data_IF_224606202396
#
_entry.id   IF_224606202396
#
_cell.length_a   1.000
_cell.length_b   1.000
_cell.length_c   1.000
_cell.angle_alpha   90.00
_cell.angle_beta   90.00
_cell.angle_gamma   90.00
#
_symmetry.space_group_name_H-M   'P 1'
#
loop_
_entity.id
_entity.type
_entity.pdbx_description
1 polymer ?
#
# COMPACT_ATOMS: atom_id res chain seq x y z
N UNK A 1 3.30 -12.90 4.47
CA UNK A 1 3.63 -12.84 3.01
C UNK A 1 2.84 -12.55 1.71
N UNK A 2 3.40 -12.35 0.64
CA UNK A 2 2.44 -12.00 -0.07
C UNK A 2 2.81 -12.76 -1.33
N UNK A 3 2.57 -13.30 -2.72
CA UNK A 3 2.85 -13.48 -3.58
C UNK A 3 2.44 -12.72 -5.09
N UNK A 4 2.84 -13.26 -5.69
CA UNK A 4 2.60 -12.48 -6.98
C UNK A 4 3.90 -12.02 -8.24
N UNK A 5 4.04 -11.19 -9.37
CA UNK A 5 4.37 -10.74 -9.97
C UNK A 5 5.59 -9.51 -9.33
N UNK A 6 7.07 -9.50 -9.43
CA UNK A 6 7.42 -8.23 -9.13
C UNK A 6 7.33 -7.74 -10.04
N UNK A 7 6.52 -6.60 -10.33
CA UNK A 7 6.26 -5.45 -11.48
C UNK A 7 7.69 -4.75 -11.41
N UNK A 8 7.52 -4.28 -10.15
CA UNK A 8 9.13 -2.99 -9.74
C UNK A 8 10.03 -3.88 -8.88
N UNK A 9 11.46 -3.69 -8.66
CA UNK A 9 12.20 -4.26 -7.63
C UNK A 9 13.28 -2.76 -7.52
N UNK A 10 13.04 -1.88 -7.53
CA UNK A 10 13.83 -1.20 -7.22
C UNK A 10 14.65 -1.15 -5.68
N UNK A 11 15.72 -1.34 -5.49
CA UNK A 11 16.43 -1.38 -4.49
C UNK A 11 17.54 0.09 -4.48
N UNK A 12 17.98 0.45 -2.84
CA UNK A 12 18.60 1.48 -2.81
C UNK A 12 20.01 1.52 -3.52
N UNK A 13 20.27 1.96 -4.39
CA UNK A 13 21.23 2.29 -5.79
C UNK A 13 22.43 3.56 -4.98
N UNK A 14 23.86 3.48 -5.11
CA UNK A 14 24.48 4.38 -4.70
C UNK A 14 24.65 4.99 -3.77
N UNK A 15 23.89 4.86 -2.61
CA UNK A 15 24.23 4.81 -1.23
C UNK A 15 25.57 4.22 -0.52
N UNK A 16 26.24 5.07 -0.33
CA UNK A 16 28.00 4.71 0.52
C UNK A 16 27.44 3.78 1.36
N UNK A 17 28.47 2.75 1.69
CA UNK A 17 28.24 1.72 2.83
C UNK A 17 26.95 0.75 3.10
N UNK A 18 26.24 0.88 1.86
CA UNK A 18 25.24 0.06 2.08
C UNK A 18 25.20 -1.15 0.71
N UNK A 19 24.71 -2.28 0.93
CA UNK A 19 24.81 -3.62 0.28
C UNK A 19 23.29 -3.85 0.20
N UNK A 20 23.41 -4.82 -0.88
CA UNK A 20 21.53 -5.23 -1.07
C UNK A 20 21.98 -6.52 -1.72
N UNK A 21 21.66 -7.34 -1.15
CA UNK A 21 21.82 -8.97 -1.49
C UNK A 21 20.23 -9.51 -1.73
N UNK A 22 20.13 -9.55 -2.72
CA UNK A 22 18.60 -10.37 -3.87
C UNK A 22 18.87 -11.49 -4.29
N UNK A 23 17.74 -12.21 -3.71
CA UNK A 23 17.66 -13.62 -4.93
C UNK A 23 16.99 -13.32 -5.80
N UNK A 24 15.80 -11.89 -6.31
CA UNK A 24 14.92 -11.66 -7.08
C UNK A 24 15.38 -10.65 -7.72
N UNK A 25 14.67 -10.29 -8.80
CA UNK A 25 14.89 -8.97 -9.79
C UNK A 25 13.31 -8.90 -10.33
N UNK A 26 13.12 -7.54 -10.80
CA UNK A 26 12.04 -7.04 -11.57
C UNK A 26 11.48 -8.02 -12.66
N UNK A 27 10.45 -8.24 -12.60
CA UNK A 27 9.50 -9.60 -13.77
C UNK A 27 9.78 -10.52 -13.19
N UNK A 28 10.55 -11.07 -11.85
CA UNK A 28 10.49 -12.40 -11.05
C UNK A 28 9.39 -12.70 -10.31
N UNK A 29 8.57 -14.08 -10.41
CA UNK A 29 7.30 -14.24 -10.19
C UNK A 29 7.80 -14.77 -8.26
N UNK A 30 7.45 -14.54 -7.10
CA UNK A 30 7.39 -14.83 -5.75
C UNK A 30 6.19 -15.83 -5.85
N UNK A 31 6.84 -17.29 -5.71
CA UNK A 31 5.67 -17.98 -5.39
C UNK A 31 5.65 -18.56 -3.80
N UNK A 32 5.04 -19.32 -3.52
CA UNK A 32 5.02 -20.32 -1.90
C UNK A 32 5.91 -21.30 -1.74
N UNK A 33 6.26 -22.06 -2.79
CA UNK A 33 7.36 -22.92 -2.74
C UNK A 33 8.84 -21.74 -2.12
N UNK A 34 8.93 -20.71 -1.99
CA UNK A 34 10.38 -20.35 -1.43
C UNK A 34 10.16 -19.42 -0.43
N UNK A 35 11.02 -19.77 0.28
CA UNK A 35 11.25 -18.51 1.73
C UNK A 35 10.79 -17.40 1.35
N UNK A 36 10.11 -16.40 2.31
CA UNK A 36 9.15 -14.95 2.44
C UNK A 36 10.54 -13.97 2.28
N UNK A 37 11.69 -14.78 2.19
CA UNK A 37 13.04 -12.99 2.06
C UNK A 37 13.01 -13.02 1.03
N UNK A 38 12.91 -12.03 0.39
CA UNK A 38 13.25 -11.44 -1.16
C UNK A 38 14.63 -10.51 -0.96
N UNK A 39 15.21 -10.27 -0.39
CA UNK A 39 16.28 -9.66 -0.17
C UNK A 39 16.76 -9.21 1.69
N UNK A 40 18.26 -8.77 1.24
CA UNK A 40 18.47 -8.61 2.57
C UNK A 40 19.19 -7.11 2.30
N UNK A 41 19.29 -5.85 3.42
CA UNK A 41 19.46 -4.29 2.99
C UNK A 41 20.32 -4.47 4.15
N UNK A 42 22.07 -4.22 3.63
CA UNK A 42 22.58 -4.57 5.13
C UNK A 42 23.49 -3.14 4.92
N UNK A 43 23.74 -2.17 5.84
CA UNK A 43 24.38 -1.18 6.01
C UNK A 43 25.43 -0.97 7.05
N UNK A 44 26.16 -0.11 6.78
CA UNK A 44 27.38 -0.46 7.41
C UNK A 44 27.67 1.41 8.16
N UNK A 45 28.18 1.45 9.63
CA UNK A 45 28.14 2.76 10.04
C UNK A 45 29.47 2.88 11.48
N UNK A 46 30.28 3.58 11.15
CA UNK A 46 31.14 3.77 12.52
C UNK A 46 30.80 3.37 13.74
N UNK A 47 29.56 3.91 14.02
CA UNK A 47 28.49 3.35 15.52
C UNK A 47 27.67 3.17 15.05
N UNK A 48 26.69 2.27 16.04
CA UNK A 48 24.95 1.82 15.65
C UNK A 48 24.43 2.94 15.50
N UNK A 49 24.05 4.24 16.06
CA UNK A 49 23.03 5.16 15.62
C UNK A 49 23.66 5.48 13.98
N UNK A 50 24.64 5.48 13.37
CA UNK A 50 25.04 6.00 12.03
C UNK A 50 24.98 4.84 11.25
N UNK A 51 24.85 3.74 11.69
CA UNK A 51 24.39 2.15 11.05
C UNK A 51 22.90 2.40 10.67
N UNK A 52 22.29 2.49 11.79
CA UNK A 52 20.89 2.99 11.75
C UNK A 52 19.71 3.68 10.92
N UNK A 53 20.63 4.86 11.13
CA UNK A 53 19.98 5.95 10.23
C UNK A 53 20.60 5.87 8.69
N UNK A 54 21.46 5.09 8.39
CA UNK A 54 22.07 4.26 7.04
C UNK A 54 20.82 3.70 6.67
N UNK A 55 20.46 2.27 6.92
CA UNK A 55 19.57 1.37 6.84
C UNK A 55 18.25 1.98 6.62
N UNK A 56 17.77 2.78 7.66
CA UNK A 56 16.57 3.87 7.63
C UNK A 56 15.69 4.36 5.92
N UNK A 57 17.28 5.33 5.75
CA UNK A 57 17.49 5.78 4.69
C UNK A 57 17.57 4.87 3.25
N UNK A 58 18.37 4.06 3.55
CA UNK A 58 17.89 2.56 2.28
C UNK A 58 16.33 1.97 2.30
N UNK A 59 15.89 2.11 3.46
CA UNK A 59 14.57 1.56 3.27
C UNK A 59 13.83 2.38 2.66
N UNK A 60 13.91 3.79 3.21
CA UNK A 60 12.92 4.79 2.42
C UNK A 60 13.28 5.41 0.59
N UNK A 61 14.46 4.16 0.32
CA UNK A 61 14.33 4.17 -0.90
C UNK A 61 14.14 3.09 -2.03
N UNK A 62 13.68 1.83 -0.96
CA UNK A 62 13.48 0.59 -1.75
C UNK A 62 11.95 0.60 -2.14
N UNK A 63 11.51 0.37 -3.15
CA UNK A 63 10.83 0.57 -4.60
C UNK A 63 10.10 -0.98 -4.75
N UNK A 64 9.36 -2.00 -4.51
CA UNK A 64 8.51 -3.11 -4.71
C UNK A 64 7.15 -3.04 -5.23
N UNK A 65 6.59 -3.15 -6.59
CA UNK A 65 5.61 -3.24 -6.87
C UNK A 65 5.15 -4.76 -7.36
N UNK A 66 3.73 -5.08 -7.28
CA UNK A 66 3.20 -6.50 -7.28
C UNK A 66 3.45 -7.29 -6.14
N UNK A 67 3.66 -6.61 -5.14
CA UNK A 67 3.73 -7.96 -4.20
C UNK A 67 3.99 -6.66 -2.77
N UNK A 68 2.78 -6.98 -1.60
CA UNK A 68 3.34 -6.34 -0.63
C UNK A 68 4.41 -6.85 0.42
N UNK A 69 5.03 -5.63 0.96
CA UNK A 69 6.59 -6.21 1.42
C UNK A 69 6.14 -5.53 3.26
N UNK A 70 7.73 -5.90 4.01
CA UNK A 70 7.67 -5.59 5.64
C UNK A 70 8.25 -4.30 5.24
N UNK A 71 8.69 -3.38 4.00
CA UNK A 71 9.74 -2.46 4.62
C UNK A 71 9.63 -1.39 5.20
N UNK A 72 7.98 -0.80 5.67
CA UNK A 72 7.74 0.22 6.25
C UNK A 72 7.58 -0.21 7.25
N UNK A 73 7.28 -1.66 8.34
CA UNK A 73 7.65 -2.02 9.54
C UNK A 73 9.17 -2.34 10.19
N UNK A 74 9.57 -2.98 8.91
CA UNK A 74 11.38 -2.19 9.65
C UNK A 74 11.94 -1.21 9.62
N UNK A 75 11.16 -0.45 9.02
CA UNK A 75 11.66 1.17 8.85
C UNK A 75 11.20 2.01 10.21
N UNK A 76 10.05 1.39 10.78
CA UNK A 76 9.39 1.80 11.90
C UNK A 76 9.91 1.12 13.39
N UNK A 77 10.43 -0.37 13.24
CA UNK A 77 11.25 -0.84 14.39
C UNK A 77 12.53 -0.71 14.63
N UNK A 78 13.45 -0.01 13.12
CA UNK A 78 14.19 0.77 13.15
C UNK A 78 14.41 2.22 14.22
N UNK A 79 13.41 2.71 14.18
CA UNK A 79 12.58 4.24 14.54
C UNK A 79 12.41 3.93 16.02
N UNK A 80 12.15 3.13 16.65
CA UNK A 80 11.61 2.57 17.76
C UNK A 80 12.81 2.65 19.34
N UNK A 81 11.91 3.17 20.04
CA UNK A 81 13.04 4.13 20.85
C UNK A 81 13.64 2.62 21.56
N UNK A 82 13.36 1.11 22.09
CA UNK A 82 13.39 0.32 22.77
C UNK A 82 14.98 -0.24 21.72
N UNK A 83 14.57 0.07 20.19
CA UNK A 83 15.36 -0.63 19.24
C UNK A 83 16.80 0.47 19.01
N UNK A 84 16.65 1.78 18.92
CA UNK A 84 17.44 2.89 19.33
C UNK A 84 18.47 2.91 20.80
N UNK A 85 17.92 2.30 21.65
CA UNK A 85 18.63 2.50 22.90
C UNK A 85 19.64 0.96 22.79
N UNK A 86 19.59 0.03 22.13
CA UNK A 86 20.11 -1.56 22.11
C UNK A 86 18.81 -2.48 23.46
N UNK A 87 17.99 -1.98 23.75
CA UNK A 87 17.20 -2.66 24.38
C UNK A 87 16.24 -3.60 23.39
N UNK A 88 16.98 -4.72 22.41
CA UNK A 88 16.05 -5.40 21.87
C UNK A 88 16.18 -7.11 22.93
N UNK A 89 14.93 -7.43 22.89
CA UNK A 89 14.37 -8.69 23.35
C UNK A 89 13.66 -9.51 22.07
N UNK A 90 13.42 -11.15 22.90
CA UNK A 90 13.14 -11.70 21.90
C UNK A 90 11.69 -11.39 21.08
N UNK A 91 10.83 -11.06 22.60
CA UNK A 91 9.58 -10.79 22.70
C UNK A 91 8.96 -9.15 21.89
N UNK A 92 10.09 -8.75 21.86
CA UNK A 92 10.17 -6.92 21.71
C UNK A 92 9.26 -6.81 20.24
N UNK A 93 8.87 -7.42 19.45
CA UNK A 93 7.93 -7.42 18.32
C UNK A 93 6.64 -8.19 18.61
N UNK A 94 6.03 -8.80 19.68
CA UNK A 94 5.16 -9.19 20.15
C UNK A 94 5.13 -8.18 20.86
N UNK A 95 5.22 -7.92 21.67
CA UNK A 95 4.93 -6.79 22.99
C UNK A 95 4.48 -5.49 22.65
N UNK A 96 5.43 -4.75 22.16
CA UNK A 96 5.88 -3.67 21.93
C UNK A 96 5.65 -2.79 20.32
N UNK A 97 6.31 -3.19 19.96
CA UNK A 97 6.47 -3.19 17.92
C UNK A 97 5.09 -4.18 17.30
N UNK A 98 4.39 -3.93 17.41
CA UNK A 98 3.08 -4.54 16.77
C UNK A 98 3.32 -3.62 15.40
N UNK A 99 3.29 -4.21 14.04
CA UNK A 99 2.91 -3.27 12.69
C UNK A 99 1.61 -2.86 12.96
N UNK A 100 1.77 -1.33 12.75
CA UNK A 100 0.56 -0.38 12.78
C UNK A 100 -0.28 -0.47 11.78
N UNK A 101 -1.14 -1.20 12.17
CA UNK A 101 -2.85 -1.41 11.56
C UNK A 101 -2.88 -0.31 10.03
N UNK A 102 -3.42 1.06 11.08
CA UNK A 102 -3.87 2.11 9.83
C UNK A 102 -2.76 3.09 9.60
N UNK A 103 -2.85 3.91 8.36
CA UNK A 103 -2.31 5.03 8.07
C UNK A 103 -2.36 5.68 8.60
N UNK A 104 -1.15 6.59 9.40
CA UNK A 104 -1.28 7.95 9.62
C UNK A 104 -2.32 8.70 8.47
N UNK A 105 -3.64 9.15 9.03
CA UNK A 105 -4.55 10.05 8.55
C UNK A 105 -3.75 10.99 7.51
N UNK A 106 -2.71 11.82 8.08
CA UNK A 106 -2.07 12.47 7.59
C UNK A 106 -1.64 12.08 6.35
N UNK A 107 -1.07 10.59 6.47
CA UNK A 107 -0.38 10.28 5.20
C UNK A 107 -0.89 10.12 4.10
N UNK A 108 -2.06 9.42 4.11
CA UNK A 108 -3.34 9.11 3.44
C UNK A 108 -3.97 11.06 2.78
N UNK A 109 -4.06 11.36 3.68
CA UNK A 109 -4.66 12.70 2.72
C UNK A 109 -4.01 13.72 1.76
N UNK A 110 -2.60 13.27 2.30
CA UNK A 110 -1.53 13.59 1.57
C UNK A 110 -1.06 12.67 0.43
N UNK A 111 -1.05 11.37 0.45
CA UNK A 111 -1.22 10.61 -0.76
C UNK A 111 -2.47 10.76 -1.90
N UNK A 112 -3.68 11.18 -1.55
CA UNK A 112 -5.14 11.70 -2.29
C UNK A 112 -4.42 12.82 -3.35
N UNK A 113 -3.96 14.04 -2.44
CA UNK A 113 -3.26 14.86 -3.06
C UNK A 113 -1.84 14.62 -3.96
N UNK A 114 -1.35 14.22 -3.98
CA UNK A 114 -0.18 13.69 -4.79
C UNK A 114 -0.82 12.96 -5.94
N UNK A 115 -1.76 12.10 -5.81
CA UNK A 115 -2.39 11.00 -6.48
C UNK A 115 -3.33 11.77 -7.45
N UNK A 116 -3.83 13.20 -7.12
CA UNK A 116 -4.33 14.30 -7.64
C UNK A 116 -3.66 14.81 -8.61
N UNK A 117 -2.36 15.31 -7.90
CA UNK A 117 -1.44 16.21 -8.73
C UNK A 117 -0.88 15.31 -9.54
N UNK A 118 -0.20 14.09 -9.32
CA UNK A 118 -0.15 12.81 -10.81
C UNK A 118 -0.43 12.71 -11.77
N UNK A 119 -2.26 12.60 -11.43
CA UNK A 119 -2.92 12.56 -12.57
C UNK A 119 -3.04 13.87 -13.29
N UNK A 120 -3.15 15.27 -13.07
CA UNK A 120 -3.17 16.08 -13.45
C UNK A 120 -2.00 16.73 -14.81
N UNK A 121 -0.54 15.72 -14.10
CA UNK A 121 0.25 16.03 -14.74
C UNK A 121 0.51 15.23 -15.91
N UNK A 122 -0.34 14.19 -15.72
CA UNK A 122 -0.29 13.46 -16.86
C UNK A 122 -1.02 14.11 -18.40
N UNK A 123 -2.27 14.86 -18.06
CA UNK A 123 -3.11 15.74 -19.19
C UNK A 123 -2.12 16.32 -20.08
N UNK A 124 -2.44 15.94 -21.08
CA UNK A 124 -1.97 16.75 -22.62
C UNK A 124 -1.56 18.15 -22.74
N UNK A 125 -0.84 19.19 -22.26
CA UNK A 125 -0.94 20.29 -22.27
C UNK A 125 -0.13 20.80 -20.60
N UNK A 126 0.23 19.97 -20.20
CA UNK A 126 1.18 20.17 -18.96
C UNK A 126 2.77 20.14 -19.11
N UNK A 127 3.54 19.96 -20.12
CA UNK A 127 4.58 20.12 -20.43
C UNK A 127 5.28 21.16 -20.46
N UNK A 128 5.53 21.69 -19.15
CA UNK A 128 6.31 22.62 -18.30
C UNK A 128 7.51 23.17 -19.46
N UNK A 129 7.25 24.32 -19.99
CA UNK A 129 8.10 25.01 -20.67
C UNK A 129 8.12 25.10 -22.61
N UNK A 130 6.93 24.29 -22.86
CA UNK A 130 6.97 24.99 -24.12
C UNK A 130 5.36 25.95 -24.25
N UNK A 131 5.85 27.57 -23.92
CA UNK A 131 5.11 28.69 -24.53
C UNK A 131 5.25 28.97 -25.72
N UNK A 132 4.76 27.46 -26.70
CA UNK A 132 4.56 27.48 -27.98
C UNK A 132 3.09 28.35 -28.46
N UNK A 133 3.23 29.66 -28.68
CA UNK A 133 1.87 30.65 -29.09
C UNK A 133 1.41 29.81 -29.78
N UNK A 134 1.02 28.68 -30.21
CA UNK A 134 0.58 28.25 -31.40
C UNK A 134 -0.79 27.02 -30.60
N UNK A 135 -0.65 26.75 -29.70
CA UNK A 135 -1.60 25.37 -28.82
C UNK A 135 -2.81 26.14 -28.98
N UNK A 136 -3.79 25.73 -29.84
CA UNK A 136 -5.32 25.49 -29.30
C UNK A 136 -5.63 25.08 -28.36
N UNK A 137 -6.39 26.41 -27.32
CA UNK A 137 -7.14 25.84 -26.27
C UNK A 137 -7.93 24.78 -25.90
N UNK A 138 -7.75 23.85 -27.48
CA UNK A 138 -8.36 22.45 -27.95
C UNK A 138 -7.91 21.67 -27.64
N UNK A 139 -6.58 22.04 -28.06
CA UNK A 139 -5.61 20.86 -27.87
C UNK A 139 -5.05 20.25 -26.92
N UNK A 140 -5.52 20.91 -25.17
CA UNK A 140 -5.10 21.20 -23.78
C UNK A 140 -6.06 20.42 -22.90
N UNK A 141 -6.16 19.57 -22.30
CA UNK A 141 -7.08 18.95 -21.44
C UNK A 141 -6.97 20.00 -20.10
N UNK A 142 -7.45 20.73 -20.73
CA UNK A 142 -6.99 22.03 -19.26
C UNK A 142 -8.95 22.38 -18.64
N UNK A 143 -9.47 21.57 -18.83
CA UNK A 143 -10.55 21.20 -18.21
C UNK A 143 -11.33 22.15 -18.37
N UNK A 144 -11.03 22.81 -19.53
CA UNK A 144 -11.86 24.22 -20.09
C UNK A 144 -13.56 24.16 -20.25
N UNK A 145 -14.38 24.87 -20.01
CA UNK A 145 -15.95 24.58 -19.96
C UNK A 145 -16.05 26.38 -20.41
N UNK A 146 -16.87 26.57 -21.40
CA UNK A 146 -17.43 27.71 -21.60
C UNK A 146 -18.68 28.18 -20.39
N UNK A 147 -18.39 29.29 -19.93
CA UNK A 147 -19.02 29.84 -19.21
C UNK A 147 -19.37 29.02 -17.31
N UNK A 148 -18.13 28.17 -17.43
CA UNK A 148 -18.04 27.05 -16.29
C UNK A 148 -16.65 27.24 -15.49
N UNK A 149 -16.27 27.31 -14.54
CA UNK A 149 -14.76 27.11 -13.98
C UNK A 149 -14.55 25.62 -14.79
N UNK A 150 -13.03 25.31 -15.05
CA UNK A 150 -12.76 24.34 -15.40
C UNK A 150 -12.21 23.72 -14.11
N UNK A 151 -13.15 22.59 -14.05
CA UNK A 151 -12.42 21.89 -13.03
C UNK A 151 -12.43 20.32 -13.66
N UNK A 152 -11.23 19.78 -13.45
CA UNK A 152 -11.20 17.76 -13.31
C UNK A 152 -11.69 17.58 -12.54
N UNK A 153 -12.44 16.70 -12.55
CA UNK A 153 -12.88 15.51 -11.92
C UNK A 153 -12.64 13.64 -12.14
N UNK A 154 -11.50 13.48 -10.78
CA UNK A 154 -11.31 12.06 -11.20
C UNK A 154 -11.20 10.85 -9.90
N UNK A 155 -12.22 10.41 -10.42
CA UNK A 155 -12.58 8.97 -9.83
C UNK A 155 -11.19 7.91 -9.00
N UNK A 156 -10.97 7.99 -8.23
CA UNK A 156 -9.96 7.36 -7.12
C UNK A 156 -10.46 6.63 -5.93
N UNK A 157 -9.92 5.04 -6.34
CA UNK A 157 -10.45 4.35 -4.85
C UNK A 157 -8.88 3.88 -4.05
N UNK A 158 -9.13 3.97 -2.73
CA UNK A 158 -7.48 3.19 -2.36
C UNK A 158 -8.44 2.53 -1.44
N UNK A 159 -7.89 0.96 -1.82
CA UNK A 159 -8.87 -0.34 -1.01
C UNK A 159 -10.31 0.11 -1.22
N UNK A 160 -10.37 0.05 0.59
CA UNK A 160 -12.37 0.01 0.06
C UNK A 160 -13.15 1.79 -0.14
N UNK A 161 -12.12 2.62 0.53
CA UNK A 161 -12.30 4.53 -0.01
C UNK A 161 -12.41 4.72 -1.23
N UNK A 162 -13.37 5.13 -1.44
CA UNK A 162 -13.40 5.34 -3.41
C UNK A 162 -14.28 7.07 -3.04
N UNK A 163 -13.70 7.94 -3.88
CA UNK A 163 -13.48 9.06 -3.67
C UNK A 163 -13.33 9.76 -5.06
N UNK A 164 -14.22 10.96 -5.49
CA UNK A 164 -14.09 11.81 -6.23
C UNK A 164 -13.36 13.18 -6.23
N UNK A 165 -12.31 13.29 -6.40
CA UNK A 165 -11.64 14.19 -6.74
C UNK A 165 -11.66 15.47 -7.85
N UNK A 166 -11.93 16.84 -7.34
CA UNK A 166 -12.40 17.73 -8.23
C UNK A 166 -11.06 18.88 -8.12
N UNK A 167 -10.58 18.97 -9.08
CA UNK A 167 -8.94 19.78 -9.30
C UNK A 167 -9.68 20.89 -9.94
N UNK A 168 -8.89 22.22 -9.78
CA UNK A 168 -8.77 22.84 -10.74
C UNK A 168 -7.37 23.71 -10.65
N UNK A 169 -6.96 24.03 -11.77
CA UNK A 169 -5.74 25.13 -12.18
C UNK A 169 -6.02 26.30 -11.44
N UNK A 170 -4.35 26.79 -10.89
CA UNK A 170 -4.62 27.99 -10.22
C UNK A 170 -3.35 28.63 -10.74
N UNK A 171 -3.43 30.52 -10.38
CA UNK A 171 -1.73 30.52 -10.62
C UNK A 171 -0.79 30.05 -9.55
N UNK A 172 -0.20 29.44 -9.60
CA UNK A 172 1.38 28.50 -8.86
C UNK A 172 0.88 27.19 -8.37
N UNK A 173 -0.13 26.63 -9.00
CA UNK A 173 -0.55 25.14 -8.57
C UNK A 173 -1.87 24.69 -8.95
N UNK A 174 -2.20 23.09 -7.99
CA UNK A 174 -3.76 23.09 -8.22
C UNK A 174 -4.43 23.76 -7.22
N UNK A 175 -5.89 23.56 -6.95
CA UNK A 175 -6.98 23.26 -6.08
C UNK A 175 -7.22 22.31 -5.94
N UNK A 176 -7.22 21.48 -4.95
CA UNK A 176 -7.97 20.20 -4.76
C UNK A 176 -8.87 20.10 -3.83
N UNK A 177 -9.83 19.87 -3.98
CA UNK A 177 -10.97 19.50 -3.58
C UNK A 177 -11.55 18.15 -2.47
N UNK A 178 -10.58 17.86 -1.57
CA UNK A 178 -10.58 16.20 -0.66
C UNK A 178 -11.14 16.52 0.36
N UNK A 179 -12.83 15.64 1.08
CA UNK A 179 -13.15 15.72 2.56
C UNK A 179 -13.91 16.89 2.59
N UNK A 180 -14.34 18.16 1.85
CA UNK A 180 -15.21 18.91 1.94
C UNK A 180 -14.13 19.99 2.15
N UNK A 181 -12.30 20.06 2.07
CA UNK A 181 -11.54 21.17 2.38
C UNK A 181 -11.09 21.03 1.17
N UNK A 182 -10.75 22.13 0.43
CA UNK A 182 -10.07 22.89 -0.65
C UNK A 182 -8.30 22.92 0.20
N UNK A 183 -7.54 22.48 -0.75
CA UNK A 183 -6.14 22.22 -0.33
C UNK A 183 -5.17 22.58 -1.64
N UNK A 184 -4.19 23.49 -1.31
CA UNK A 184 -3.35 24.36 -1.92
C UNK A 184 -1.83 23.22 -2.38
N UNK A 185 -2.11 22.74 -3.66
CA UNK A 185 -0.95 21.46 -4.16
C UNK A 185 -0.27 22.24 -5.25
N UNK A 186 1.07 22.44 -4.53
CA UNK A 186 2.14 23.17 -6.09
C UNK A 186 3.35 21.92 -5.80
N UNK A 187 2.82 21.02 -7.01
CA UNK A 187 3.98 19.66 -7.15
C UNK A 187 4.60 20.15 -9.35
N UNK A 188 6.07 20.13 -8.36
CA UNK A 188 6.29 19.95 -9.96
C UNK A 188 6.89 18.30 -10.23
N UNK A 189 6.42 18.10 -11.51
CA UNK A 189 7.07 16.37 -12.01
C UNK A 189 8.85 16.90 -12.63
N UNK A 190 9.34 15.25 -11.83
CA UNK A 190 10.53 15.03 -11.98
C UNK A 190 10.64 13.85 -12.78
N UNK A 191 12.00 13.57 -12.88
CA UNK A 191 12.68 12.59 -14.02
C UNK A 191 11.94 11.56 -13.44
N UNK A 192 11.33 10.00 -13.98
CA UNK A 192 10.96 8.82 -13.42
C UNK A 192 10.00 8.92 -12.39
N UNK A 193 8.78 9.98 -13.08
CA UNK A 193 8.02 9.70 -11.93
C UNK A 193 8.43 10.31 -10.19
N UNK A 194 8.92 11.00 -10.44
CA UNK A 194 9.36 12.14 -9.34
C UNK A 194 7.84 13.14 -9.08
N UNK A 195 8.16 13.11 -7.74
CA UNK A 195 6.64 14.98 -7.42
C UNK A 195 7.53 15.47 -6.26
N UNK A 196 7.81 16.31 -6.30
CA UNK A 196 8.18 17.27 -5.47
C UNK A 196 7.65 18.94 -4.98
N UNK A 197 7.42 19.53 -3.68
CA UNK A 197 6.53 20.99 -4.19
C UNK A 197 6.07 20.73 -2.64
N UNK A 198 5.20 21.27 -2.36
CA UNK A 198 4.41 21.42 -1.16
C UNK A 198 2.83 21.37 -1.45
N UNK A 199 2.64 20.49 0.15
CA UNK A 199 0.97 20.79 -0.14
C UNK A 199 0.60 21.17 1.03
N UNK A 200 -0.62 22.52 1.24
CA UNK A 200 -0.61 23.80 1.89
C UNK A 200 0.61 24.41 2.57
N UNK A 201 1.64 24.60 1.66
CA UNK A 201 2.50 25.19 2.43
C UNK A 201 3.66 24.33 3.01
N UNK A 202 3.41 22.89 2.97
CA UNK A 202 4.30 21.93 3.76
C UNK A 202 5.33 20.88 2.38
N UNK A 203 6.18 20.87 2.31
CA UNK A 203 7.39 20.22 1.38
C UNK A 203 7.19 19.08 1.41
N UNK A 204 6.58 18.39 -0.09
CA UNK A 204 6.68 17.29 -0.08
C UNK A 204 7.48 16.82 -1.25
N UNK A 205 8.09 15.04 -1.02
CA UNK A 205 8.51 14.72 -2.12
C UNK A 205 8.11 13.18 -2.12
N UNK A 206 7.58 12.80 -3.01
CA UNK A 206 6.91 11.43 -3.66
C UNK A 206 7.87 10.77 -4.73
N UNK A 207 7.07 9.68 -4.98
CA UNK A 207 7.06 8.94 -6.92
C UNK A 207 5.99 8.81 -6.72
N UNK A 208 5.12 8.87 -8.30
CA UNK A 208 4.75 7.76 -8.67
C UNK A 208 5.21 7.41 -9.69
N UNK A 209 4.17 6.08 -10.07
CA UNK A 209 4.13 5.50 -11.44
C UNK A 209 2.41 5.02 -11.56
N UNK A 210 2.24 5.02 -13.12
CA UNK A 210 0.82 5.36 -13.47
C UNK A 210 1.14 3.87 -14.12
N UNK A 211 0.24 2.70 -14.34
CA UNK A 211 -0.46 1.97 -15.13
C UNK A 211 -2.13 1.96 -15.70
N UNK A 212 -2.36 1.53 -16.73
CA UNK A 212 -3.50 1.83 -17.45
C UNK A 212 -4.76 2.09 -16.37
N UNK A 213 -4.72 1.07 -15.30
CA UNK A 213 -5.80 0.86 -14.49
C UNK A 213 -5.38 1.30 -13.10
N UNK A 214 -4.37 1.92 -12.18
CA UNK A 214 -3.58 1.89 -11.45
C UNK A 214 -2.66 3.03 -11.55
N UNK A 215 -2.97 3.90 -10.59
CA UNK A 215 -1.72 5.02 -9.58
C UNK A 215 -1.25 4.94 -8.97
N UNK A 216 -0.17 4.55 -8.46
CA UNK A 216 0.89 3.67 -7.54
C UNK A 216 1.54 5.27 -6.94
N UNK A 217 1.18 5.80 -5.77
CA UNK A 217 2.16 7.03 -4.66
C UNK A 217 3.03 6.44 -4.13
N UNK A 218 4.36 6.43 -3.96
CA UNK A 218 5.53 6.16 -2.99
C UNK A 218 5.92 7.39 -2.34
N UNK A 219 5.44 7.41 -0.97
CA UNK A 219 6.04 8.21 0.15
C UNK A 219 6.82 8.04 1.35
N UNK A 220 8.47 7.71 1.12
CA UNK A 220 9.03 7.71 2.14
C UNK A 220 8.68 5.77 1.90
N UNK A 221 8.97 4.75 3.06
CA UNK A 221 8.66 3.68 2.93
C UNK A 221 6.50 3.77 2.79
N UNK A 222 5.87 4.47 2.87
CA UNK A 222 4.34 4.02 2.35
C UNK A 222 4.31 3.90 0.73
N UNK A 223 3.33 2.85 0.72
CA UNK A 223 2.67 2.54 -0.43
C UNK A 223 1.12 2.55 -0.97
N UNK A 224 0.69 3.73 -1.55
CA UNK A 224 -0.69 3.74 -2.13
C UNK A 224 -0.86 3.48 -3.36
N UNK A 225 -1.90 2.62 -3.02
CA UNK A 225 -2.16 1.93 -4.72
C UNK A 225 -3.80 2.22 -5.10
N UNK A 226 -3.74 3.57 -5.86
CA UNK A 226 -5.14 3.63 -6.75
C UNK A 226 -5.41 3.06 -7.58
N UNK A 227 -7.04 3.43 -7.50
CA UNK A 227 -7.61 2.18 -8.81
C UNK A 227 -8.27 3.18 -9.07
N UNK A 228 -8.20 3.37 -10.49
CA UNK A 228 -9.35 4.22 -11.41
C UNK A 228 -11.07 3.49 -11.13
N UNK A 229 -11.87 4.02 -10.63
CA UNK A 229 -13.17 3.90 -10.13
C UNK A 229 -13.61 4.72 -11.84
N UNK A 230 -13.72 3.74 -12.66
CA UNK A 230 -14.61 4.07 -14.07
C UNK A 230 -15.95 4.24 -14.24
N UNK A 231 -16.49 3.82 -12.48
CA UNK A 231 -17.98 3.50 -12.76
C UNK A 231 -18.96 2.67 -12.95
N UNK A 232 -18.01 1.43 -13.33
CA UNK A 232 -18.22 0.15 -13.32
C UNK A 232 -18.48 -0.48 -12.02
N UNK A 233 -19.79 0.00 -11.46
CA UNK A 233 -20.48 -1.08 -10.03
C UNK A 233 -19.73 -1.88 -10.19
N UNK A 234 -18.24 -2.37 -9.70
CA UNK A 234 -18.02 -3.56 -8.59
C UNK A 234 -18.75 -3.24 -7.24
N UNK A 235 -20.14 -3.52 -7.08
CA UNK A 235 -20.32 -3.58 -5.51
C UNK A 235 -19.73 -4.71 -5.00
N UNK A 236 -18.67 -4.24 -4.54
CA UNK A 236 -17.83 -4.80 -3.50
C UNK A 236 -18.10 -4.70 -2.25
N UNK A 237 -19.20 -6.01 -2.06
CA UNK A 237 -20.43 -6.23 -1.07
C UNK A 237 -19.81 -5.91 -0.05
N UNK A 238 -20.04 -4.64 0.87
CA UNK A 238 -20.49 -4.99 2.50
C UNK A 238 -21.33 -6.12 2.87
N UNK A 239 -20.38 -7.28 2.91
CA UNK A 239 -20.94 -8.84 3.53
C UNK A 239 -19.75 -9.38 3.62
N UNK A 240 -18.61 -8.98 4.49
CA UNK A 240 -17.64 -9.46 5.32
C UNK A 240 -17.95 -9.92 6.60
N UNK A 241 -19.16 -9.52 7.04
CA UNK A 241 -19.90 -9.76 7.86
C UNK A 241 -19.50 -11.67 8.61
N UNK A 242 -19.14 -12.15 8.87
CA UNK A 242 -18.91 -13.56 9.53
C UNK A 242 -17.79 -14.59 8.38
N UNK A 243 -17.49 -14.02 7.56
CA UNK A 243 -16.21 -14.83 6.38
C UNK A 243 -15.18 -14.67 6.93
N UNK A 244 -14.68 -15.96 7.48
CA UNK A 244 -12.60 -16.30 7.93
C UNK A 244 -11.80 -16.21 6.23
N UNK A 245 -11.41 -15.97 5.77
CA UNK A 245 -10.97 -16.04 4.16
C UNK A 245 -9.38 -16.25 4.63
N UNK A 246 -8.94 -16.79 3.33
CA UNK A 246 -7.21 -17.07 3.38
C UNK A 246 -6.52 -15.53 3.45
N UNK A 247 -5.61 -15.34 4.45
CA UNK A 247 -5.01 -13.74 4.14
C UNK A 247 -3.84 -13.87 2.94
N UNK A 248 -3.98 -14.95 2.57
CA UNK A 248 -2.67 -15.37 1.38
C UNK A 248 -2.88 -16.61 1.05
N UNK A 249 -2.17 -16.88 -0.16
CA UNK A 249 -2.13 -18.04 -1.04
C UNK A 249 -1.35 -19.36 -0.16
N UNK A 250 -1.84 -20.33 0.22
CA UNK A 250 -1.36 -21.49 0.62
C UNK A 250 -2.01 -23.02 1.03
N UNK A 251 -1.57 -23.61 1.62
CA UNK A 251 -2.41 -25.41 1.82
C UNK A 251 -2.60 -24.97 3.35
N UNK A 252 -4.17 -25.64 3.07
CA UNK A 252 -4.95 -26.24 4.50
C UNK A 252 -3.81 -27.42 5.43
N UNK A 253 -3.18 -27.16 6.72
CA UNK A 253 -2.44 -28.37 7.14
C UNK A 253 -3.71 -28.47 8.13
N UNK A 254 -4.14 -28.01 8.99
CA UNK A 254 -5.45 -28.46 9.81
C UNK A 254 -6.55 -27.51 10.02
N UNK A 255 -7.90 -28.06 9.70
CA UNK A 255 -8.95 -27.59 10.12
C UNK A 255 -9.55 -28.39 12.00
N UNK A 256 -9.95 -27.49 12.82
CA UNK A 256 -10.10 -27.60 13.49
C UNK A 256 -11.34 -27.38 14.68
N UNK A 257 -12.26 -26.96 13.37
CA UNK A 257 -13.59 -26.60 13.71
C UNK A 257 -14.74 -27.91 12.57
N UNK A 258 -15.63 -27.55 12.73
CA UNK A 258 -16.76 -28.49 12.04
C UNK A 258 -17.81 -27.28 11.46
N UNK A 259 -18.84 -27.54 10.64
CA UNK A 259 -20.10 -27.18 10.96
C UNK A 259 -21.11 -27.57 11.98
N UNK A 260 -21.59 -26.01 12.67
CA UNK A 260 -22.42 -26.18 13.85
C UNK A 260 -21.93 -25.90 14.88
N UNK A 261 -20.64 -25.97 15.06
CA UNK A 261 -19.86 -25.75 16.51
C UNK A 261 -19.89 -24.48 16.76
N UNK A 262 -19.99 -24.68 18.23
CA UNK A 262 -19.75 -22.93 18.37
C UNK A 262 -18.12 -22.68 18.90
N UNK A 263 -17.72 -21.91 18.68
CA UNK A 263 -16.42 -21.42 19.13
C UNK A 263 -16.29 -20.03 19.57
N UNK A 264 -15.61 -19.45 20.40
CA UNK A 264 -14.88 -18.49 20.66
C UNK A 264 -14.05 -17.46 20.18
N UNK A 265 -14.01 -16.22 20.79
CA UNK A 265 -13.10 -15.63 20.20
C UNK A 265 -11.53 -15.61 20.53
N UNK A 266 -10.60 -15.57 19.50
CA UNK A 266 -9.28 -16.53 19.43
C UNK A 266 -9.11 -17.77 19.33
N UNK A 267 -9.90 -18.84 19.52
CA UNK A 267 -10.04 -19.77 18.88
C UNK A 267 -9.33 -20.46 17.55
N UNK A 268 -8.28 -20.97 17.09
CA UNK A 268 -7.80 -21.19 16.09
C UNK A 268 -8.77 -22.29 15.75
N UNK A 269 -9.63 -21.88 14.15
CA UNK A 269 -10.09 -22.94 13.27
C UNK A 269 -9.77 -23.16 12.28
N UNK A 270 -9.02 -22.84 11.71
CA UNK A 270 -7.64 -23.47 10.82
C UNK A 270 -6.62 -23.07 10.87
N UNK A 271 -5.54 -23.73 10.00
CA UNK A 271 -4.03 -23.81 10.02
C UNK A 271 -3.35 -24.11 8.66
N UNK A 272 -2.91 -22.88 7.89
CA UNK A 272 -2.33 -22.74 6.47
C UNK A 272 -0.69 -22.58 6.97
N UNK A 273 -0.47 -23.53 5.84
CA UNK A 273 1.08 -23.21 5.55
C UNK A 273 0.95 -22.59 4.41
N UNK A 274 2.12 -21.48 4.69
CA UNK A 274 2.66 -20.52 3.06
C UNK A 274 4.16 -20.48 3.51
N UNK A 275 4.85 -20.32 2.64
CA UNK A 275 5.93 -20.19 3.02
C UNK A 275 6.81 -20.90 3.83
N UNK A 276 6.74 -22.39 4.43
CA UNK A 276 7.53 -22.98 4.88
C UNK A 276 6.86 -21.69 6.72
N UNK A 277 5.64 -21.32 6.75
CA UNK A 277 5.75 -20.85 8.15
C UNK A 277 3.52 -21.07 7.81
N UNK A 278 3.96 -21.89 9.33
CA UNK A 278 2.05 -21.83 9.93
C UNK A 278 1.76 -20.44 10.26
N UNK A 279 0.39 -20.43 10.07
CA UNK A 279 -0.52 -18.98 10.22
C UNK A 279 -1.83 -20.03 10.55
N UNK A 280 -1.98 -19.50 12.17
CA UNK A 280 -3.28 -20.18 12.57
C UNK A 280 -4.35 -18.76 12.60
N UNK A 281 -5.41 -19.34 11.88
CA UNK A 281 -6.79 -18.46 11.65
C UNK A 281 -7.41 -18.80 12.79
N UNK A 282 -7.71 -17.96 13.69
CA UNK A 282 -8.38 -17.59 14.65
C UNK A 282 -10.30 -17.01 14.51
N UNK A 283 -10.75 -17.42 15.36
CA UNK A 283 -12.22 -16.81 15.16
C UNK A 283 -12.38 -15.22 16.02
N UNK A 284 -12.87 -14.19 14.91
CA UNK A 284 -12.69 -12.91 15.49
C UNK A 284 -13.75 -12.49 16.62
N UNK A 285 -14.86 -13.68 16.79
CA UNK A 285 -15.42 -13.09 17.96
C UNK A 285 -16.59 -14.20 18.33
N UNK A 286 -16.93 -14.66 19.30
CA UNK A 286 -17.64 -15.93 19.93
C UNK A 286 -18.85 -15.92 18.49
N UNK A 287 -18.82 -17.54 18.14
CA UNK A 287 -19.50 -17.34 17.19
C UNK A 287 -20.21 -19.07 16.96
N UNK A 288 -20.89 -19.28 15.83
CA UNK A 288 -21.03 -20.47 15.29
C UNK A 288 -20.85 -20.81 13.86
N UNK A 289 -20.14 -21.62 13.47
CA UNK A 289 -19.92 -22.33 12.49
C UNK A 289 -21.21 -22.40 11.73
N UNK A 290 -20.93 -21.59 10.33
CA UNK A 290 -22.34 -21.97 9.53
C UNK A 290 -22.10 -22.96 8.35
N UNK A 291 -20.71 -22.80 7.69
CA UNK A 291 -20.43 -23.87 7.34
C UNK A 291 -18.56 -23.67 7.08
N UNK A 292 -17.82 -25.08 6.57
CA UNK A 292 -16.64 -25.38 6.52
C UNK A 292 -16.06 -25.47 4.94
N UNK A 293 -15.75 -24.85 4.35
CA UNK A 293 -15.46 -24.73 2.88
C UNK A 293 -14.31 -25.27 1.75
N UNK A 294 -13.19 -25.81 3.47
CA UNK A 294 -11.96 -26.16 2.89
C UNK A 294 -11.83 -27.62 3.76
N UNK A 295 -10.90 -28.34 3.46
CA UNK A 295 -10.63 -29.59 4.17
C UNK A 295 -8.66 -29.92 3.93
N UNK A 296 -8.67 -30.10 5.19
CA UNK A 296 -6.92 -30.51 5.09
C UNK A 296 -6.11 -31.03 4.03
N UNK A 297 -5.39 -30.47 3.39
CA UNK A 297 -4.49 -30.78 2.20
C UNK A 297 -4.97 -29.67 0.96
N UNK A 298 -6.20 -28.95 0.81
CA UNK A 298 -6.57 -27.97 0.46
C UNK A 298 -5.46 -27.32 0.20
N UNK A 299 -5.65 -26.99 -1.19
CA UNK A 299 -4.91 -26.02 -1.78
C UNK A 299 -5.68 -24.24 -2.22
N UNK A 300 -5.45 -22.91 -1.30
CA UNK A 300 -6.21 -21.85 -0.73
C UNK A 300 -5.59 -20.93 -1.73
N UNK A 301 -6.28 -19.82 -2.25
CA UNK A 301 -5.99 -18.51 -2.84
C UNK A 301 -6.29 -17.28 -1.68
N UNK A 302 -5.15 -16.13 -1.94
CA UNK A 302 -5.64 -15.15 -1.17
C UNK A 302 -7.15 -14.49 -1.32
N UNK A 303 -7.93 -14.26 -0.66
CA UNK A 303 -9.47 -13.94 -0.24
C UNK A 303 -10.12 -15.20 -0.58
N UNK A 304 -9.68 -16.46 -0.91
CA UNK A 304 -10.87 -18.08 -0.50
C UNK A 304 -11.39 -17.91 0.49
N UNK A 305 -12.91 -18.32 0.74
CA UNK A 305 -13.46 -18.63 2.40
C UNK A 305 -13.46 -19.82 2.20
N UNK A 306 -13.10 -19.94 3.75
CA UNK A 306 -12.34 -21.31 4.64
C UNK A 306 -13.66 -21.47 5.54
N UNK A 307 -14.12 -20.95 5.92
CA UNK A 307 -15.15 -20.51 7.14
C UNK A 307 -16.36 -19.76 7.10
N UNK A 308 -17.28 -20.47 7.23
CA UNK A 308 -18.82 -18.94 7.50
C UNK A 308 -19.06 -18.81 8.91
N UNK A 309 -19.58 -18.03 9.32
CA UNK A 309 -19.20 -17.79 11.00
C UNK A 309 -20.55 -17.20 10.96
N UNK A 310 -21.84 -17.47 12.24
CA UNK A 310 -22.35 -16.59 12.34
C UNK A 310 -22.05 -16.21 13.84
N UNK A 311 -22.72 -14.76 13.89
CA UNK A 311 -22.29 -14.25 15.33
C UNK A 311 -23.37 -15.03 16.55
N UNK A 312 -23.54 -15.53 17.48
CA UNK A 312 -23.95 -16.03 18.71
C UNK A 312 -24.31 -14.58 19.00
N UNK A 313 -25.60 -14.51 18.91
CA UNK A 313 -26.73 -13.53 19.39
C UNK A 313 -26.77 -13.20 20.99
N UNK A 314 -26.47 -12.10 21.02
CA UNK A 314 -26.47 -12.48 23.18
C UNK A 314 -27.61 -11.90 24.00
#
# INVERSE_FOLDING_TARGET
PSTGRLERFDMPQGLSDVRVDSGVQAGDAVSIYYDPMLAKIIAWGHDRPAAMARLRLALERVRVDGIKTNARYLWEVLGAEPVIAGRVTTRLLETELQPAGDLPAQETEDAWLLAAAAMVLQLPGDAQGVADAAASPWHGATGFRLNLPAVIRVPLRLGEEARWLRISREPGGLRVHLAGLDHHVEIQRGEHGQLAGCLDGRPVEARYSLDHERLQVHRQCLHFDFLFDTGAVHHASAEHEGRLQAPMPGHVLDVRTRDGASVKASDTLVVLEAMKMEHSLVAPWDARVQSVEVKTGDRVEEGADLILLEPLDA
#
